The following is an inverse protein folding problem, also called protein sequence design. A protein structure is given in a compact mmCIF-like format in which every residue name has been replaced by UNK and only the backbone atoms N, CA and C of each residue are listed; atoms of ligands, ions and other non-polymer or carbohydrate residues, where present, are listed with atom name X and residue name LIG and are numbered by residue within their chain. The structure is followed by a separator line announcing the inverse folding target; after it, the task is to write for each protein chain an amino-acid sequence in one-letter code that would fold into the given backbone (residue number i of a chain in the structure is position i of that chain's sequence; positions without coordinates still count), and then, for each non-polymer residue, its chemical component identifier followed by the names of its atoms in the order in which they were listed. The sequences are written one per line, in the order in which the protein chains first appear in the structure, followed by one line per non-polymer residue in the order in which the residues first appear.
data_IF_760662862814
#
_entry.id   IF_760662862814
#
_cell.length_a   1.000
_cell.length_b   1.000
_cell.length_c   1.000
_cell.angle_alpha   90.00
_cell.angle_beta   90.00
_cell.angle_gamma   90.00
#
_symmetry.space_group_name_H-M   'P 1'
#
loop_
_entity.id
_entity.type
_entity.pdbx_description
1 polymer ?
#
# COMPACT_ATOMS: atom_id res chain seq x y z
N UNK A 1 18.33 -6.26 22.09
CA UNK A 1 17.61 -7.67 22.55
C UNK A 1 17.23 -6.54 24.55
N UNK A 2 18.35 -7.64 24.95
CA UNK A 2 18.13 -7.04 26.32
C UNK A 2 17.34 -6.15 27.07
N UNK A 3 17.41 -4.65 26.59
CA UNK A 3 16.38 -3.49 27.23
C UNK A 3 14.77 -3.93 27.24
N UNK A 4 14.55 -4.42 26.44
CA UNK A 4 12.39 -5.09 25.83
C UNK A 4 11.89 -5.82 26.69
N UNK A 5 13.02 -7.38 26.65
CA UNK A 5 12.76 -8.08 27.33
C UNK A 5 12.55 -7.67 28.76
N UNK A 6 13.39 -7.08 29.19
CA UNK A 6 13.08 -6.31 30.50
C UNK A 6 11.92 -5.55 30.99
N UNK A 7 11.59 -5.13 29.52
CA UNK A 7 10.33 -4.40 30.08
C UNK A 7 9.04 -4.42 28.83
N UNK A 8 7.88 -5.37 29.19
CA UNK A 8 7.20 -6.25 28.33
C UNK A 8 5.78 -5.32 27.73
N UNK A 9 6.18 -3.92 28.77
CA UNK A 9 4.34 -3.40 28.31
C UNK A 9 4.32 -2.53 27.33
N UNK A 10 5.29 -2.33 26.54
CA UNK A 10 5.24 -1.36 25.05
C UNK A 10 5.37 -2.02 23.97
N UNK A 11 4.42 -1.92 23.57
CA UNK A 11 4.25 -2.41 21.68
C UNK A 11 4.86 -1.54 20.97
N UNK A 12 5.69 -1.52 19.40
CA UNK A 12 6.06 -0.37 18.78
C UNK A 12 5.60 0.40 18.33
N UNK A 13 5.13 1.39 18.15
CA UNK A 13 4.11 2.15 17.49
C UNK A 13 4.88 3.12 16.33
N UNK A 14 6.14 2.10 15.62
CA UNK A 14 6.41 2.00 14.46
C UNK A 14 6.02 1.19 13.60
N UNK A 15 5.95 1.44 12.26
CA UNK A 15 5.24 0.37 11.53
C UNK A 15 6.73 -0.52 10.99
N UNK A 16 5.70 -1.66 10.41
CA UNK A 16 6.78 -2.89 9.83
C UNK A 16 7.27 -2.41 8.58
N UNK A 17 8.24 -2.75 8.26
CA UNK A 17 9.06 -2.91 6.69
C UNK A 17 8.19 -4.11 6.17
N UNK A 18 7.61 -3.50 5.15
CA UNK A 18 7.30 -5.02 4.41
C UNK A 18 7.97 -5.20 3.66
N UNK A 19 8.53 -7.09 3.28
CA UNK A 19 9.10 -7.66 2.54
C UNK A 19 8.17 -8.61 1.65
N UNK A 20 8.77 -8.52 0.31
CA UNK A 20 8.44 -9.85 -0.55
C UNK A 20 9.65 -10.79 -0.33
N UNK A 21 8.65 -11.93 -0.80
CA UNK A 21 9.84 -12.82 -0.87
C UNK A 21 11.27 -13.07 -0.98
N UNK A 22 11.15 -12.02 -2.40
CA UNK A 22 12.77 -11.81 -2.92
C UNK A 22 13.18 -11.05 -2.29
N UNK A 23 13.10 -9.99 -1.01
CA UNK A 23 13.62 -9.00 -0.58
C UNK A 23 13.86 -9.28 0.69
N UNK A 24 13.18 -10.53 1.32
CA UNK A 24 13.51 -10.89 2.85
C UNK A 24 15.12 -11.90 2.92
N UNK A 25 15.62 -11.47 3.72
CA UNK A 25 16.86 -11.76 4.03
C UNK A 25 16.90 -13.50 4.63
N UNK A 26 16.97 -14.84 3.76
CA UNK A 26 16.27 -15.68 3.97
C UNK A 26 17.25 -16.35 5.18
N UNK A 27 18.77 -15.99 5.50
CA UNK A 27 19.60 -16.59 6.14
C UNK A 27 19.48 -16.35 7.43
N UNK A 28 19.12 -14.04 7.70
CA UNK A 28 18.65 -13.96 8.66
C UNK A 28 17.61 -14.29 9.57
N UNK A 29 16.40 -14.70 8.32
CA UNK A 29 14.96 -15.57 8.74
C UNK A 29 15.40 -16.79 9.82
N UNK A 30 16.57 -17.39 9.31
CA UNK A 30 17.08 -18.74 9.62
C UNK A 30 17.42 -18.79 10.83
N UNK A 31 18.44 -17.98 10.89
CA UNK A 31 19.30 -17.55 12.00
C UNK A 31 17.97 -17.19 13.55
N UNK A 32 17.01 -15.76 12.83
CA UNK A 32 16.13 -15.71 14.12
C UNK A 32 15.75 -16.88 14.42
N UNK A 33 14.87 -17.59 13.71
CA UNK A 33 14.01 -18.63 14.12
C UNK A 33 14.86 -19.51 15.04
N UNK A 34 16.26 -19.91 14.98
CA UNK A 34 17.17 -20.82 15.90
C UNK A 34 17.00 -20.55 16.97
N UNK A 35 17.27 -18.70 17.17
CA UNK A 35 17.72 -17.90 18.54
C UNK A 35 16.51 -17.74 19.22
N UNK A 36 14.98 -17.67 18.82
CA UNK A 36 13.97 -17.44 18.94
C UNK A 36 13.34 -18.39 19.57
N UNK A 37 13.89 -20.03 18.97
CA UNK A 37 13.58 -20.87 19.44
C UNK A 37 14.35 -21.82 20.76
N UNK A 38 15.46 -21.32 21.04
CA UNK A 38 16.60 -21.49 22.07
C UNK A 38 15.57 -20.59 23.17
N UNK A 39 15.66 -19.29 22.45
CA UNK A 39 14.79 -18.16 24.27
C UNK A 39 13.64 -18.74 24.63
N UNK A 40 12.91 -19.42 23.73
CA UNK A 40 11.27 -19.95 24.03
C UNK A 40 11.82 -21.32 25.24
N UNK A 41 12.95 -21.56 25.12
CA UNK A 41 13.46 -23.29 26.09
C UNK A 41 13.22 -22.47 27.77
N UNK A 42 14.02 -21.29 27.47
CA UNK A 42 13.66 -21.03 28.51
C UNK A 42 12.66 -19.52 28.97
N UNK A 43 12.21 -19.52 28.29
CA UNK A 43 11.43 -18.29 28.48
C UNK A 43 9.66 -18.47 27.34
N UNK A 44 9.14 -19.64 28.36
CA UNK A 44 7.77 -20.15 27.30
C UNK A 44 6.97 -19.24 27.36
N UNK A 45 6.11 -18.94 26.60
CA UNK A 45 4.96 -17.65 26.48
C UNK A 45 3.74 -18.05 26.86
N UNK A 46 3.66 -16.77 28.18
CA UNK A 46 2.88 -16.96 28.56
C UNK A 46 1.50 -16.49 28.53
N UNK A 47 1.36 -15.39 27.68
CA UNK A 47 0.50 -14.74 26.79
C UNK A 47 0.25 -14.25 25.34
N UNK A 48 -0.51 -13.26 24.43
CA UNK A 48 -0.50 -13.14 23.27
C UNK A 48 0.29 -11.62 23.38
N UNK A 49 0.55 -11.06 24.60
CA UNK A 49 1.64 -10.04 24.16
C UNK A 49 3.00 -9.98 24.52
N UNK A 50 3.20 -11.35 25.25
CA UNK A 50 4.60 -11.88 24.81
C UNK A 50 5.06 -12.09 23.74
N UNK A 51 3.83 -13.29 22.35
CA UNK A 51 4.13 -13.61 21.51
C UNK A 51 4.43 -12.39 20.86
N UNK A 52 3.74 -11.08 20.74
CA UNK A 52 3.52 -10.18 19.97
C UNK A 52 5.28 -9.28 20.26
N UNK A 53 5.82 -8.98 21.36
CA UNK A 53 7.04 -8.86 21.75
C UNK A 53 7.92 -9.02 21.10
N UNK A 54 8.15 -10.63 21.17
CA UNK A 54 8.55 -11.91 20.21
C UNK A 54 8.78 -11.66 18.79
N UNK A 55 7.58 -11.62 18.16
CA UNK A 55 7.43 -11.45 16.77
C UNK A 55 7.93 -9.76 16.51
N UNK A 56 8.08 -8.64 17.53
CA UNK A 56 8.04 -7.48 16.86
C UNK A 56 9.84 -6.92 16.92
N UNK A 57 10.31 -8.16 18.30
CA UNK A 57 11.73 -7.89 18.45
C UNK A 57 12.81 -8.86 17.11
N UNK A 58 12.08 -9.87 16.83
CA UNK A 58 12.61 -11.21 15.46
C UNK A 58 12.33 -9.78 14.33
N UNK A 59 11.65 -9.10 13.83
CA UNK A 59 11.35 -8.29 12.99
C UNK A 59 12.13 -6.85 13.22
N UNK A 60 12.06 -6.43 14.38
CA UNK A 60 13.19 -5.50 14.32
C UNK A 60 14.85 -5.78 13.61
N UNK A 61 15.69 -6.93 14.63
CA UNK A 61 16.63 -7.53 14.09
C UNK A 61 16.55 -7.78 12.80
N UNK A 62 15.42 -7.98 11.89
CA UNK A 62 15.97 -8.65 10.94
C UNK A 62 15.74 -7.31 10.07
N UNK A 63 14.94 -6.28 10.59
CA UNK A 63 15.07 -4.82 9.56
C UNK A 63 16.22 -4.31 10.09
N UNK A 64 17.01 -4.08 11.12
CA UNK A 64 18.57 -4.21 10.95
C UNK A 64 19.62 -4.68 10.84
N UNK A 65 19.29 -5.83 10.56
CA UNK A 65 20.41 -6.91 9.95
C UNK A 65 20.23 -6.96 7.85
N UNK A 66 18.97 -6.56 7.76
CA UNK A 66 18.49 -6.54 5.86
C UNK A 66 18.53 -4.92 5.16
N UNK A 67 18.72 -3.72 6.55
CA UNK A 67 18.82 -2.54 6.04
C UNK A 67 19.54 -2.22 4.54
N UNK A 68 18.61 -1.86 3.84
CA UNK A 68 19.57 -1.44 2.52
C UNK A 68 19.00 -0.23 2.52
N UNK A 69 20.13 1.04 2.45
CA UNK A 69 19.66 2.37 2.30
C UNK A 69 18.40 2.58 1.00
N UNK A 70 17.35 3.54 1.10
CA UNK A 70 16.28 3.57 0.18
C UNK A 70 16.87 3.86 -0.88
N UNK A 71 17.04 3.46 -1.93
CA UNK A 71 17.56 4.16 -3.18
C UNK A 71 16.10 5.27 -3.75
N UNK A 72 16.47 5.74 -3.57
CA UNK A 72 15.77 6.98 -4.63
C UNK A 72 15.55 6.83 -6.04
N UNK A 73 14.64 6.04 -6.23
CA UNK A 73 13.90 5.59 -7.41
C UNK A 73 13.49 6.92 -7.73
N UNK A 74 14.42 7.69 -8.73
CA UNK A 74 14.17 9.26 -9.41
C UNK A 74 13.66 8.74 -10.23
N UNK A 75 13.22 7.51 -10.80
CA UNK A 75 11.89 7.08 -11.59
C UNK A 75 10.86 8.06 -11.90
N UNK A 76 10.51 8.28 -10.79
CA UNK A 76 8.79 9.41 -10.48
C UNK A 76 9.71 10.76 -11.28
N UNK A 77 10.89 11.37 -10.81
CA UNK A 77 11.01 12.93 -11.55
C UNK A 77 11.11 12.37 -12.62
N UNK A 78 12.03 11.31 -13.56
CA UNK A 78 11.90 11.16 -14.92
C UNK A 78 10.90 11.40 -15.27
N UNK A 79 9.89 10.53 -15.05
CA UNK A 79 8.17 10.67 -15.48
C UNK A 79 7.91 11.61 -15.61
N UNK A 80 8.02 12.81 -14.85
CA UNK A 80 7.82 14.29 -14.47
C UNK A 80 8.33 15.26 -15.62
N UNK A 81 9.66 14.32 -15.45
CA UNK A 81 10.69 15.44 -16.42
C UNK A 81 9.94 15.23 -18.24
N UNK A 82 10.13 13.96 -18.50
CA UNK A 82 9.41 13.24 -19.87
C UNK A 82 7.87 14.02 -19.91
N UNK A 83 7.22 13.95 -18.65
CA UNK A 83 5.56 14.58 -18.95
C UNK A 83 5.85 16.38 -19.62
N UNK A 84 6.48 16.68 -18.65
CA UNK A 84 7.17 18.61 -19.16
C UNK A 84 7.76 18.88 -20.49
N UNK A 85 8.77 17.52 -21.25
CA UNK A 85 9.16 17.80 -22.05
C UNK A 85 7.86 17.99 -23.43
N UNK A 86 6.89 16.29 -22.60
CA UNK A 86 5.98 16.19 -24.08
C UNK A 86 4.71 17.30 -24.07
N UNK A 87 4.94 18.24 -22.85
CA UNK A 87 3.45 19.14 -22.60
C UNK A 87 4.22 20.59 -23.46
N UNK A 88 5.33 20.94 -23.41
CA UNK A 88 6.05 21.85 -24.14
C UNK A 88 5.99 21.42 -25.19
N UNK A 89 6.59 20.18 -26.17
CA UNK A 89 6.27 20.23 -27.51
C UNK A 89 4.33 19.89 -28.19
N UNK A 90 3.69 19.49 -27.15
CA UNK A 90 2.83 19.90 -27.41
C UNK A 90 1.70 21.41 -27.57
N UNK A 91 2.40 22.45 -26.80
CA UNK A 91 2.08 23.53 -26.69
C UNK A 91 2.66 24.19 -27.65
N UNK A 92 4.39 24.09 -28.45
CA UNK A 92 4.79 24.37 -29.10
C UNK A 92 4.43 24.24 -30.40
N UNK A 93 3.61 22.68 -30.79
CA UNK A 93 3.36 22.82 -31.86
C UNK A 93 1.63 23.48 -32.37
N UNK A 94 0.99 23.49 -31.15
CA UNK A 94 -0.24 23.78 -30.94
C UNK A 94 -0.45 25.15 -31.53
N UNK A 95 0.46 26.19 -30.83
CA UNK A 95 1.03 27.54 -31.04
C UNK A 95 1.15 27.80 -32.57
N UNK A 96 1.85 27.34 -33.14
CA UNK A 96 2.37 27.52 -34.65
C UNK A 96 1.00 26.82 -35.21
N UNK A 97 0.09 25.93 -34.75
CA UNK A 97 -1.28 25.06 -35.58
C UNK A 97 -1.88 26.67 -35.18
N UNK A 98 -2.55 27.30 -34.51
CA UNK A 98 -3.41 28.13 -34.12
C UNK A 98 -2.89 30.09 -34.36
N UNK A 99 -2.12 29.96 -33.99
CA UNK A 99 -1.57 31.30 -34.00
C UNK A 99 -0.16 31.68 -34.84
N UNK A 100 0.69 30.57 -35.38
CA UNK A 100 1.60 30.79 -35.96
C UNK A 100 3.32 31.16 -35.32
N UNK A 101 3.09 30.95 -34.03
CA UNK A 101 4.15 31.19 -33.41
C UNK A 101 4.75 30.50 -33.04
N UNK A 102 6.21 30.83 -32.46
CA UNK A 102 7.53 29.51 -32.29
C UNK A 102 7.46 28.38 -33.51
N UNK A 103 7.67 29.06 -34.75
CA UNK A 103 7.75 28.18 -35.68
C UNK A 103 9.39 27.44 -35.53
N UNK A 104 10.35 27.92 -34.91
CA UNK A 104 11.69 27.12 -35.58
C UNK A 104 11.48 25.58 -33.86
N UNK A 105 11.21 26.14 -32.55
CA UNK A 105 10.72 25.20 -31.89
C UNK A 105 10.12 23.90 -32.17
N UNK A 106 8.48 24.50 -32.75
CA UNK A 106 7.38 23.00 -33.24
C UNK A 106 8.41 23.12 -34.47
N UNK A 107 9.07 23.38 -35.59
CA UNK A 107 9.68 22.48 -36.72
C UNK A 107 10.66 21.34 -36.02
N UNK A 108 11.15 22.01 -34.73
CA UNK A 108 12.62 21.25 -34.17
C UNK A 108 11.83 19.95 -33.37
N UNK A 109 10.62 20.39 -33.10
CA UNK A 109 9.67 19.07 -32.73
C UNK A 109 9.27 17.72 -33.44
N UNK A 110 8.82 18.87 -34.49
CA UNK A 110 8.63 18.07 -35.59
C UNK A 110 9.31 17.27 -36.21
N UNK A 111 10.73 17.40 -36.55
CA UNK A 111 11.37 17.04 -36.99
C UNK A 111 12.32 15.59 -35.85
N UNK A 112 11.83 15.85 -34.52
CA UNK A 112 12.32 14.38 -34.34
C UNK A 112 10.86 12.82 -34.47
N UNK A 113 9.86 13.31 -35.13
CA UNK A 113 9.02 12.52 -35.38
C UNK A 113 9.46 11.92 -37.16
N UNK A 114 9.94 12.74 -37.78
CA UNK A 114 10.15 12.92 -39.17
C UNK A 114 9.02 13.38 -39.79
N UNK A 115 8.73 14.32 -39.53
CA UNK A 115 7.43 14.84 -39.92
C UNK A 115 7.79 16.35 -40.40
N UNK A 116 7.01 17.01 -41.71
CA UNK A 116 6.88 18.46 -41.72
C UNK A 116 6.05 19.11 -41.45
N UNK A 117 6.46 20.43 -41.01
CA UNK A 117 5.52 21.48 -40.91
C UNK A 117 4.61 21.77 -41.50
N UNK A 118 4.79 21.90 -42.67
CA UNK A 118 3.62 22.38 -43.43
C UNK A 118 2.81 21.47 -44.38
N UNK A 119 2.84 20.32 -43.59
CA UNK A 119 1.32 19.43 -44.10
C UNK A 119 0.66 19.37 -42.59
N UNK A 120 -0.37 19.72 -42.84
CA UNK A 120 -1.61 19.71 -41.38
C UNK A 120 -1.67 17.90 -41.29
N UNK A 121 -2.02 17.27 -41.98
CA UNK A 121 -1.73 16.19 -41.69
C UNK A 121 -0.68 15.02 -41.00
N UNK A 122 0.64 15.55 -41.36
CA UNK A 122 1.80 15.27 -40.10
C UNK A 122 1.22 15.83 -38.92
N UNK A 123 0.64 17.40 -38.70
CA UNK A 123 1.26 18.04 -37.72
C UNK A 123 -0.31 17.72 -36.59
N UNK A 124 -1.05 17.22 -37.33
CA UNK A 124 -2.33 16.25 -36.68
C UNK A 124 -1.84 15.07 -36.11
N UNK A 125 -1.39 14.08 -36.90
CA UNK A 125 -0.28 12.96 -36.66
C UNK A 125 0.48 13.07 -35.26
N UNK A 126 1.16 14.02 -35.61
CA UNK A 126 2.13 14.35 -34.54
C UNK A 126 1.62 14.95 -32.65
N UNK A 127 0.67 16.02 -33.27
CA UNK A 127 -0.62 15.94 -32.11
C UNK A 127 -0.98 14.89 -31.08
N UNK A 128 -1.54 14.03 -31.78
CA UNK A 128 -2.81 12.64 -31.38
C UNK A 128 -0.45 11.91 -30.99
N UNK A 129 -0.07 11.52 -31.55
CA UNK A 129 1.38 10.90 -30.90
C UNK A 129 2.15 11.06 -29.46
N UNK A 130 1.40 12.62 -29.65
CA UNK A 130 2.29 13.58 -27.80
C UNK A 130 1.42 12.86 -27.16
N UNK A 131 -0.33 13.00 -27.52
CA UNK A 131 -0.73 12.93 -26.62
C UNK A 131 -1.18 12.25 -26.10
N UNK A 132 -0.55 10.46 -26.77
CA UNK A 132 -0.97 9.29 -26.31
C UNK A 132 0.34 9.00 -25.64
N UNK A 133 1.63 10.01 -25.95
CA UNK A 133 3.21 9.49 -25.08
C UNK A 133 2.77 9.75 -23.49
N UNK A 134 2.07 11.15 -23.72
CA UNK A 134 0.92 11.57 -22.49
C UNK A 134 0.88 11.44 -21.38
N UNK A 135 -0.76 10.50 -21.89
CA UNK A 135 -1.63 9.70 -21.70
C UNK A 135 -0.81 8.29 -21.12
N UNK A 136 -0.08 8.09 -21.70
CA UNK A 136 0.73 6.96 -21.11
C UNK A 136 1.65 6.57 -20.02
N UNK A 137 2.42 7.93 -20.32
CA UNK A 137 3.12 8.46 -18.69
C UNK A 137 2.38 8.91 -17.77
N UNK A 138 1.11 9.46 -17.88
CA UNK A 138 -0.17 9.91 -16.55
C UNK A 138 -0.05 8.68 -15.85
N UNK A 139 -0.63 7.31 -17.01
CA UNK A 139 -1.02 6.47 -16.49
C UNK A 139 -0.35 6.00 -16.10
N UNK A 140 1.30 5.82 -15.98
CA UNK A 140 2.51 5.40 -14.95
C UNK A 140 1.62 5.80 -13.70
N UNK A 141 2.15 7.50 -13.45
CA UNK A 141 1.56 8.12 -12.70
C UNK A 141 0.55 7.66 -11.52
N UNK A 142 -0.62 7.34 -12.32
CA UNK A 142 -1.90 7.10 -11.56
C UNK A 142 -1.75 5.32 -11.25
N UNK A 143 -1.10 5.08 -12.31
CA UNK A 143 -1.07 3.53 -11.79
C UNK A 143 0.15 3.43 -9.88
N UNK A 144 1.00 3.74 -9.66
CA UNK A 144 1.56 3.77 -9.01
C UNK A 144 0.88 4.20 -8.05
N UNK A 145 0.33 5.81 -7.86
CA UNK A 145 -0.62 6.43 -6.93
C UNK A 145 -1.85 5.35 -6.43
N UNK A 146 -2.18 4.49 -7.42
CA UNK A 146 -3.41 3.86 -7.02
C UNK A 146 -2.99 2.61 -6.08
N UNK A 147 -1.92 1.73 -6.58
CA UNK A 147 -1.07 1.12 -6.03
C UNK A 147 -0.69 1.41 -4.30
N UNK A 148 -0.25 2.44 -4.43
CA UNK A 148 0.19 3.36 -2.87
C UNK A 148 -1.30 3.22 -2.23
N UNK A 149 -2.73 3.45 -2.82
CA UNK A 149 -3.63 3.99 -2.22
C UNK A 149 -4.21 2.74 -1.55
N UNK A 150 -4.00 1.61 -2.20
CA UNK A 150 -4.74 0.42 -2.39
C UNK A 150 -4.14 -0.06 -1.20
N UNK A 151 -2.70 -0.01 -1.08
CA UNK A 151 -1.94 -0.91 0.12
C UNK A 151 -2.04 0.04 1.09
N UNK A 152 -2.03 1.09 1.18
CA UNK A 152 -2.84 2.35 2.52
C UNK A 152 -4.55 2.08 2.98
N UNK A 153 -5.28 1.36 2.06
CA UNK A 153 -6.58 1.07 2.14
C UNK A 153 -6.75 -0.18 2.96
N UNK A 154 -6.01 -1.01 2.34
CA UNK A 154 -5.49 -3.11 3.16
C UNK A 154 -4.50 -2.44 4.16
N UNK A 155 -4.06 -1.19 4.19
CA UNK A 155 -3.72 -1.55 5.98
C UNK A 155 -4.54 -1.55 7.23
N UNK A 156 -5.99 -1.75 6.63
CA UNK A 156 -6.85 -1.79 7.60
C UNK A 156 -6.63 -3.38 8.39
N UNK A 157 -5.95 -4.49 7.31
CA UNK A 157 -5.89 -5.72 8.22
C UNK A 157 -4.18 -6.09 8.86
N UNK A 158 -3.78 -5.41 9.00
CA UNK A 158 -2.36 -5.69 10.18
C UNK A 158 -2.74 -6.18 11.64
N UNK A 159 -2.97 -7.39 11.66
CA UNK A 159 -3.32 -8.47 12.58
C UNK A 159 -2.28 -8.20 14.21
N UNK A 160 -1.11 -7.30 13.93
CA UNK A 160 -0.44 -7.55 15.14
C UNK A 160 0.36 -6.38 15.44
N UNK A 161 -0.86 -5.16 15.28
CA UNK A 161 -0.08 -3.71 15.60
C UNK A 161 -0.58 -2.94 17.33
N UNK A 162 -1.27 -4.30 17.94
CA UNK A 162 -1.80 -4.16 19.22
C UNK A 162 -2.77 -3.44 19.08
N UNK A 163 -3.11 -2.88 18.06
CA UNK A 163 -4.10 -1.55 17.59
C UNK A 163 -5.28 -2.33 16.49
N UNK A 164 -6.36 -2.88 16.82
CA UNK A 164 -7.34 -3.33 15.51
C UNK A 164 -7.41 -2.27 15.21
N UNK A 165 -7.93 -2.02 13.98
CA UNK A 165 -8.15 -1.45 12.97
C UNK A 165 -8.66 0.70 13.76
N UNK A 166 -7.86 1.39 13.19
CA UNK A 166 -7.95 2.73 13.11
C UNK A 166 -6.94 3.82 11.89
N UNK A 167 -7.50 4.05 10.93
CA UNK A 167 -7.21 5.16 10.47
C UNK A 167 -5.90 6.06 11.19
N UNK A 168 -4.38 5.28 11.40
CA UNK A 168 -3.69 6.18 12.55
C UNK A 168 -3.11 7.71 11.78
N UNK A 169 -3.82 8.50 10.90
CA UNK A 169 -3.37 9.42 10.84
C UNK A 169 -4.60 10.76 11.42
N UNK A 170 -5.78 9.68 11.31
CA UNK A 170 -7.15 10.34 12.21
C UNK A 170 -7.23 10.15 13.97
N UNK A 171 -6.75 10.97 14.69
CA UNK A 171 -7.01 10.04 16.41
C UNK A 171 -8.56 10.44 16.04
N UNK A 172 -8.73 9.42 16.22
CA UNK A 172 -10.64 8.89 16.55
C UNK A 172 -10.26 8.36 17.84
N UNK A 173 -10.64 9.67 19.03
CA UNK A 173 -11.43 9.69 20.09
C UNK A 173 -12.18 8.99 20.11
N UNK A 174 -12.12 7.91 20.34
CA UNK A 174 -13.76 6.78 20.30
C UNK A 174 -13.51 7.01 22.18
N UNK A 175 -14.59 7.29 23.03
CA UNK A 175 -14.44 7.28 24.21
C UNK A 175 -15.04 5.86 24.38
N UNK A 176 -13.72 4.86 25.16
CA UNK A 176 -14.28 3.70 25.44
C UNK A 176 -15.75 3.05 26.29
N UNK A 177 -15.91 4.14 27.17
CA UNK A 177 -17.15 3.97 28.21
C UNK A 177 -18.32 4.07 27.77
N UNK A 178 -18.59 4.44 26.31
CA UNK A 178 -19.59 4.24 25.82
C UNK A 178 -19.83 2.87 25.00
N UNK A 179 -18.81 2.11 24.74
CA UNK A 179 -18.94 0.71 24.24
C UNK A 179 -19.63 -0.02 25.12
N UNK A 180 -21.07 -0.52 25.11
CA UNK A 180 -21.60 -1.57 25.40
C UNK A 180 -21.48 -2.80 25.17
N UNK A 181 -20.15 -3.46 26.53
CA UNK A 181 -19.88 -4.59 25.83
C UNK A 181 -20.39 -6.04 25.88
N UNK A 182 -21.70 -5.76 26.84
CA UNK A 182 -23.13 -7.11 26.53
C UNK A 182 -23.16 -6.88 24.85
N UNK A 183 -23.88 -5.62 24.27
CA UNK A 183 -24.05 -5.63 23.26
C UNK A 183 -23.19 -6.32 22.10
N UNK A 184 -22.00 -6.03 22.68
CA UNK A 184 -20.63 -6.14 21.40
C UNK A 184 -20.39 -7.56 21.53
N UNK A 185 -20.70 -8.51 22.70
CA UNK A 185 -20.74 -9.96 22.90
C UNK A 185 -21.48 -10.71 22.61
N UNK A 186 -22.79 -9.73 22.48
CA UNK A 186 -24.24 -10.60 21.50
C UNK A 186 -24.26 -10.72 20.23
N UNK A 187 -23.62 -9.29 19.83
CA UNK A 187 -23.01 -9.27 18.24
C UNK A 187 -22.22 -10.41 17.64
N UNK A 188 -21.31 -10.26 18.42
CA UNK A 188 -19.76 -11.47 17.75
C UNK A 188 -20.26 -12.85 18.05
N UNK A 189 -20.62 -13.46 19.47
CA UNK A 189 -21.42 -14.40 19.32
C UNK A 189 -22.08 -15.16 18.23
N UNK A 190 -23.47 -14.19 17.62
CA UNK A 190 -23.98 -14.47 16.45
C UNK A 190 -23.50 -14.40 15.15
N UNK A 191 -22.72 -13.89 14.97
CA UNK A 191 -21.67 -14.27 13.83
C UNK A 191 -20.97 -15.32 13.63
N UNK A 192 -20.51 -16.30 14.07
CA UNK A 192 -19.83 -17.43 14.22
C UNK A 192 -21.20 -18.97 14.05
N UNK A 193 -22.28 -18.33 14.63
CA UNK A 193 -23.51 -19.24 14.83
C UNK A 193 -23.68 -19.42 13.21
N UNK A 194 -23.89 -20.72 12.51
CA UNK A 194 -24.56 -21.14 11.25
C UNK A 194 -25.78 -21.13 11.66
N UNK A 195 -26.52 -20.29 10.45
CA UNK A 195 -27.76 -20.29 10.24
C UNK A 195 -28.68 -21.50 10.95
N UNK A 196 -29.29 -21.34 11.87
CA UNK A 196 -30.58 -22.07 12.06
C UNK A 196 -31.50 -22.84 11.61
N UNK A 197 -31.34 -23.59 10.62
CA UNK A 197 -32.38 -24.11 9.55
C UNK A 197 -33.90 -23.56 10.55
N UNK A 198 -35.22 -22.86 9.78
CA UNK A 198 -36.30 -22.61 10.88
C UNK A 198 -36.75 -24.17 10.83
N UNK A 199 -37.08 -24.47 12.00
CA UNK A 199 -37.22 -25.92 12.58
C UNK A 199 -38.88 -25.81 12.13
N UNK A 200 -39.11 -26.89 11.07
CA UNK A 200 -40.49 -26.92 10.59
C UNK A 200 -41.73 -27.43 11.88
N UNK A 201 -42.88 -26.84 11.63
CA UNK A 201 -44.04 -26.34 12.80
C UNK A 201 -44.43 -27.92 13.00
N UNK A 202 -44.61 -28.48 14.03
CA UNK A 202 -44.74 -29.17 15.18
C UNK A 202 -45.96 -29.30 14.52
N UNK A 203 -46.79 -30.45 13.33
CA UNK A 203 -48.26 -30.98 13.05
C UNK A 203 -48.95 -31.82 14.57
N UNK A 204 -49.39 -30.80 15.09
CA UNK A 204 -50.68 -31.32 16.65
C UNK A 204 -51.17 -32.24 15.67
N UNK A 205 -50.94 -33.67 16.02
CA UNK A 205 -51.51 -34.68 15.61
C UNK A 205 -52.76 -34.86 16.71
N UNK A 206 -54.54 -33.68 16.84
CA UNK A 206 -55.33 -34.55 17.63
C UNK A 206 -55.75 -36.11 17.42
N UNK A 207 -55.83 -36.30 18.43
CA UNK A 207 -56.31 -37.95 18.79
C UNK A 207 -57.45 -37.48 19.72
N UNK A 208 -58.73 -37.42 19.53
CA UNK A 208 -59.87 -37.92 19.83
C UNK A 208 -60.64 -38.14 18.61
#
# INVERSE_FOLDING_TARGET
MTSRMENPTVLRDKRNQRYTEHSINKEAVSMLNVIIKEYLIDHPVNDMTHLAIIYQTAQDCHDIVAYKPPKATGWRDIIKEKLNDLTAALTSVLRWRNDKEEFEEAKRFMGKYNRRIDNEEHVEEVIQRIEEAKTREEMKLNASDFKRRLFNANRMFELFTGRFFRNLEQKHQVDESQINSGMLIDYWSQMWTKATEPRPASKDTRQS
#
